data_IF_280328452183
#
_entry.id   IF_280328452183
#
_cell.length_a   1.000
_cell.length_b   1.000
_cell.length_c   1.000
_cell.angle_alpha   90.00
_cell.angle_beta   90.00
_cell.angle_gamma   90.00
#
_symmetry.space_group_name_H-M   'P 1'
#
loop_
_entity.id
_entity.type
_entity.pdbx_description
1 polymer ?
#
# COMPACT_ATOMS: atom_id res chain seq x y z
N UNK A 1 -24.47 -16.87 35.13
CA UNK A 1 -24.53 -16.70 33.72
C UNK A 1 -25.34 -17.82 32.64
N UNK A 2 -25.92 -17.04 31.94
CA UNK A 2 -26.85 -17.68 30.83
C UNK A 2 -25.95 -17.95 29.62
N UNK A 3 -26.47 -19.16 28.76
CA UNK A 3 -25.76 -18.88 27.35
C UNK A 3 -26.07 -17.50 26.44
N UNK A 4 -27.30 -17.13 26.84
CA UNK A 4 -27.39 -15.91 26.07
C UNK A 4 -26.83 -14.09 26.63
N UNK A 5 -26.27 -14.81 28.17
CA UNK A 5 -25.14 -13.75 28.52
C UNK A 5 -24.09 -13.49 27.53
N UNK A 6 -23.45 -15.01 28.27
CA UNK A 6 -21.92 -15.23 27.46
C UNK A 6 -22.21 -15.08 25.98
N UNK A 7 -22.91 -15.07 24.79
CA UNK A 7 -22.63 -14.89 23.25
C UNK A 7 -22.70 -13.07 23.40
N UNK A 8 -23.89 -12.42 24.57
CA UNK A 8 -24.02 -11.03 24.32
C UNK A 8 -22.56 -10.48 24.60
N UNK A 9 -21.93 -10.77 25.55
CA UNK A 9 -20.04 -10.48 25.60
C UNK A 9 -19.39 -10.71 24.77
N UNK A 10 -19.46 -12.04 24.15
CA UNK A 10 -18.77 -12.63 22.74
C UNK A 10 -18.83 -11.59 21.42
N UNK A 11 -20.69 -10.99 21.44
CA UNK A 11 -20.58 -10.07 20.44
C UNK A 11 -19.96 -9.04 20.73
N UNK A 12 -20.12 -8.32 21.95
CA UNK A 12 -19.48 -6.72 22.17
C UNK A 12 -17.78 -6.78 22.21
N UNK A 13 -17.16 -7.98 22.57
CA UNK A 13 -15.80 -8.14 22.54
C UNK A 13 -15.38 -8.26 21.18
N UNK A 14 -15.98 -8.60 20.41
CA UNK A 14 -15.84 -9.04 18.73
C UNK A 14 -15.83 -8.01 18.34
N UNK A 15 -17.36 -6.82 18.48
CA UNK A 15 -17.81 -5.23 17.43
C UNK A 15 -16.53 -4.30 18.28
N UNK A 16 -15.89 -4.39 19.53
CA UNK A 16 -14.95 -3.78 19.92
C UNK A 16 -13.69 -4.07 19.80
N UNK A 17 -13.07 -4.96 19.05
CA UNK A 17 -12.23 -5.76 18.53
C UNK A 17 -12.09 -5.09 17.38
N UNK A 18 -12.82 -5.36 16.36
CA UNK A 18 -12.99 -5.04 15.13
C UNK A 18 -12.74 -3.98 14.87
N UNK A 19 -13.49 -2.55 15.31
CA UNK A 19 -13.45 -1.93 15.54
C UNK A 19 -12.14 -0.69 15.91
N UNK A 20 -11.42 -1.66 16.78
CA UNK A 20 -9.91 -1.32 17.15
C UNK A 20 -8.78 -1.24 16.53
N UNK A 21 -8.88 -2.48 15.70
CA UNK A 21 -8.19 -3.36 14.04
C UNK A 21 -8.36 -2.57 13.41
N UNK A 22 -9.40 -2.07 12.70
CA UNK A 22 -10.06 -0.94 11.95
C UNK A 22 -9.51 -0.11 11.84
N UNK A 23 -9.46 0.92 13.07
CA UNK A 23 -8.82 2.01 13.77
C UNK A 23 -7.44 1.97 13.60
N UNK A 24 -6.54 1.30 14.09
CA UNK A 24 -5.46 0.76 14.36
C UNK A 24 -4.74 0.54 12.28
N UNK A 25 -5.22 -0.12 11.89
CA UNK A 25 -5.17 -0.25 10.27
C UNK A 25 -5.46 1.05 9.87
N UNK A 26 -6.39 1.69 9.73
CA UNK A 26 -6.26 3.25 9.16
C UNK A 26 -4.92 3.92 9.63
N UNK A 27 -4.67 3.91 10.93
CA UNK A 27 -3.45 4.94 11.40
C UNK A 27 -2.33 4.34 11.06
N UNK A 28 -2.34 2.53 10.66
CA UNK A 28 -0.91 2.24 10.40
C UNK A 28 -0.51 2.70 8.79
N UNK A 29 -1.63 2.76 8.02
CA UNK A 29 -2.03 3.61 6.67
C UNK A 29 -1.10 4.95 6.61
N UNK A 30 -1.79 5.54 7.41
CA UNK A 30 -1.14 6.98 7.50
C UNK A 30 0.16 7.24 8.42
N UNK A 31 0.58 6.39 8.82
CA UNK A 31 1.64 6.47 9.17
C UNK A 31 3.12 5.56 8.41
N UNK A 32 2.63 5.03 7.86
CA UNK A 32 3.36 4.95 6.37
C UNK A 32 3.72 5.45 5.63
N UNK A 33 2.50 6.54 5.25
CA UNK A 33 2.76 7.45 4.54
C UNK A 33 3.76 8.37 5.03
N UNK A 34 3.42 8.95 6.69
CA UNK A 34 4.75 9.78 7.46
C UNK A 34 5.78 9.87 7.49
N UNK A 35 6.06 8.49 7.71
CA UNK A 35 7.40 7.67 7.57
C UNK A 35 8.14 7.29 5.82
N UNK A 36 7.52 7.91 4.78
CA UNK A 36 8.07 8.22 3.21
C UNK A 36 8.56 7.09 2.61
N UNK A 37 7.54 5.81 3.68
CA UNK A 37 8.51 4.68 3.11
C UNK A 37 7.60 4.55 1.35
N UNK A 38 5.78 4.21 1.80
CA UNK A 38 5.25 4.45 0.61
C UNK A 38 4.26 5.78 0.55
N UNK A 39 4.67 6.59 -0.86
CA UNK A 39 3.62 7.62 -1.22
C UNK A 39 2.43 7.30 -1.64
N UNK A 40 1.30 6.97 -1.03
CA UNK A 40 -0.47 6.83 -1.28
C UNK A 40 -0.47 7.98 -2.25
N UNK A 41 -0.71 9.21 -1.94
CA UNK A 41 -0.98 10.19 -3.04
C UNK A 41 -0.31 9.77 -4.52
N UNK A 42 0.50 9.45 -4.59
CA UNK A 42 0.86 9.78 -6.08
C UNK A 42 0.15 8.65 -6.80
N UNK A 43 -1.06 8.00 -6.83
CA UNK A 43 -2.22 7.38 -7.42
C UNK A 43 -3.00 7.98 -7.60
N UNK A 44 -3.39 9.27 -7.14
CA UNK A 44 -4.37 10.13 -7.21
C UNK A 44 -3.88 10.92 -8.38
N UNK A 45 -2.59 11.22 -8.72
CA UNK A 45 -1.87 11.68 -9.99
C UNK A 45 -2.15 10.82 -11.39
N UNK A 46 -2.41 9.62 -11.21
CA UNK A 46 -3.41 8.58 -12.08
C UNK A 46 -4.71 9.36 -12.80
N UNK A 47 -5.29 9.94 -12.25
CA UNK A 47 -6.40 10.47 -12.44
C UNK A 47 -6.46 11.53 -13.40
N UNK A 48 -5.29 12.08 -12.89
CA UNK A 48 -4.98 13.58 -13.86
C UNK A 48 -3.79 13.38 -15.00
N UNK A 49 -3.03 12.40 -14.74
CA UNK A 49 -1.89 12.12 -16.32
C UNK A 49 -2.42 10.14 -16.96
N UNK A 50 -3.73 10.29 -16.87
CA UNK A 50 -4.63 9.01 -17.77
C UNK A 50 -4.33 9.21 -19.18
N UNK A 51 -3.19 9.75 -19.62
CA UNK A 51 -2.81 9.46 -21.10
C UNK A 51 -1.75 8.65 -21.68
N UNK A 52 -2.26 7.56 -22.81
CA UNK A 52 -1.31 6.53 -22.94
C UNK A 52 0.34 6.32 -23.28
N UNK A 53 0.90 8.31 -23.46
CA UNK A 53 1.99 8.10 -23.05
C UNK A 53 2.57 8.43 -22.13
N UNK A 54 1.80 8.92 -20.83
CA UNK A 54 2.19 9.39 -19.61
C UNK A 54 3.18 8.34 -18.89
N UNK A 55 4.05 8.70 -17.65
CA UNK A 55 5.16 7.82 -17.32
C UNK A 55 4.22 6.75 -16.11
N UNK A 56 4.85 5.96 -16.22
CA UNK A 56 4.18 4.78 -15.04
C UNK A 56 4.78 5.62 -13.70
N UNK A 57 3.67 5.38 -12.89
CA UNK A 57 3.58 6.05 -11.55
C UNK A 57 4.14 5.40 -10.67
N UNK A 58 4.92 4.26 -11.10
CA UNK A 58 5.57 3.59 -10.03
C UNK A 58 6.96 3.08 -11.40
N UNK A 59 7.82 3.39 -10.64
CA UNK A 59 9.48 2.62 -11.30
C UNK A 59 8.86 1.46 -11.22
N UNK A 60 9.16 0.55 -12.45
CA UNK A 60 9.20 -0.80 -13.28
C UNK A 60 10.76 -1.11 -12.88
N UNK A 61 11.16 -1.61 -11.80
CA UNK A 61 12.11 -1.83 -11.31
C UNK A 61 13.15 -2.73 -12.31
N UNK A 62 13.20 -2.55 -13.79
CA UNK A 62 14.08 -3.39 -14.93
C UNK A 62 15.62 -4.10 -14.13
N UNK A 63 15.04 -4.61 -14.23
CA UNK A 63 16.54 -5.70 -13.63
C UNK A 63 17.76 -5.90 -15.29
N UNK A 64 17.13 -5.09 -16.15
CA UNK A 64 18.19 -5.04 -17.70
C UNK A 64 18.77 -3.12 -17.90
N UNK A 65 18.86 -2.56 -17.07
CA UNK A 65 19.44 -1.89 -17.00
C UNK A 65 20.92 -1.67 -17.05
N UNK A 66 21.64 -2.98 -16.63
CA UNK A 66 23.12 -3.51 -16.43
C UNK A 66 23.27 -3.71 -17.64
N UNK A 67 22.75 -4.28 -18.79
CA UNK A 67 22.68 -5.13 -20.07
C UNK A 67 23.55 -4.66 -21.37
N UNK A 68 22.79 -2.88 -21.27
CA UNK A 68 23.03 -2.34 -22.73
C UNK A 68 24.46 -1.70 -22.32
N UNK A 69 24.59 -0.78 -20.93
CA UNK A 69 25.67 -0.28 -20.96
C UNK A 69 27.03 -0.93 -21.28
N UNK A 70 27.14 -2.18 -20.72
CA UNK A 70 28.16 -3.63 -21.10
C UNK A 70 28.47 -3.50 -22.42
N UNK A 71 27.33 -3.13 -22.90
CA UNK A 71 27.24 -3.72 -24.34
C UNK A 71 28.07 -2.91 -25.68
N UNK A 72 27.85 -1.48 -25.36
CA UNK A 72 28.19 -0.74 -26.09
C UNK A 72 29.59 -0.28 -26.05
N UNK A 73 30.09 -0.58 -24.86
CA UNK A 73 31.98 -0.13 -24.52
C UNK A 73 32.43 -1.28 -24.87
N UNK A 74 31.67 -2.41 -25.15
CA UNK A 74 32.16 -3.81 -25.72
C UNK A 74 32.53 -3.61 -27.42
N UNK A 75 31.71 -2.49 -27.65
CA UNK A 75 31.84 -2.53 -29.76
C UNK A 75 32.32 -1.35 -30.38
N UNK A 76 32.89 -0.41 -29.10
CA UNK A 76 33.71 0.48 -29.20
C UNK A 76 35.58 -0.10 -29.09
#
# INVERSE_FOLDING_TARGET
MSIGDLSAYGYFILTVTLSLLFMAYVYHVYSAKAKGTKDYEKYGDIALHDELTDKPVEEIEHEDSDKESSQDERKR
#
